data_IF_075749216588
#
_entry.id   IF_075749216588
#
_cell.length_a   1.000
_cell.length_b   1.000
_cell.length_c   1.000
_cell.angle_alpha   90.00
_cell.angle_beta   90.00
_cell.angle_gamma   90.00
#
_symmetry.space_group_name_H-M   'P 1'
#
loop_
_entity.id
_entity.type
_entity.pdbx_description
1 polymer ?
#
# COMPACT_ATOMS: atom_id res chain seq x y z
N UNK A 1 17.51 -11.96 5.56
CA UNK A 1 16.99 -12.79 4.38
C UNK A 1 17.46 -12.63 3.41
N UNK A 2 17.76 -13.34 2.68
CA UNK A 2 18.64 -12.99 1.16
C UNK A 2 17.03 -12.12 -0.13
N UNK A 3 18.09 -11.74 -0.62
CA UNK A 3 17.12 -10.45 -1.59
C UNK A 3 15.65 -11.48 -2.12
N UNK A 4 15.80 -12.17 -2.65
CA UNK A 4 15.38 -13.28 -3.71
C UNK A 4 14.33 -13.87 -3.18
N UNK A 5 14.68 -14.00 -1.41
CA UNK A 5 13.84 -15.00 -0.86
C UNK A 5 12.25 -13.56 -0.09
N UNK A 6 12.81 -12.22 0.29
CA UNK A 6 12.00 -11.62 0.26
C UNK A 6 10.99 -11.09 -0.49
N UNK A 7 11.00 -10.76 -2.00
CA UNK A 7 10.59 -11.24 -2.98
C UNK A 7 9.51 -12.12 -3.44
N UNK A 8 10.05 -13.49 -3.50
CA UNK A 8 9.70 -14.34 -4.14
C UNK A 8 8.89 -15.27 -2.90
N UNK A 9 8.92 -14.91 -1.41
CA UNK A 9 8.09 -15.79 -0.25
C UNK A 9 7.58 -15.43 0.30
N UNK A 10 8.60 -14.43 0.96
CA UNK A 10 7.96 -13.24 2.21
C UNK A 10 6.74 -12.09 1.29
N UNK A 11 7.06 -11.65 0.99
CA UNK A 11 5.74 -10.36 0.23
C UNK A 11 4.66 -11.61 -0.46
N UNK A 12 4.53 -12.48 -1.01
CA UNK A 12 3.67 -12.86 -1.42
C UNK A 12 2.67 -13.54 -0.23
N UNK A 13 3.32 -14.33 1.05
CA UNK A 13 2.81 -14.94 2.14
C UNK A 13 2.21 -13.77 3.07
N UNK A 14 3.15 -12.53 3.18
CA UNK A 14 2.55 -11.48 3.71
C UNK A 14 1.57 -10.55 3.37
N UNK A 15 1.18 -10.69 2.45
CA UNK A 15 -0.15 -10.18 1.44
C UNK A 15 -1.38 -10.89 1.45
N UNK A 16 -0.99 -11.81 1.46
CA UNK A 16 -2.01 -13.21 1.81
C UNK A 16 -2.29 -13.29 3.58
N UNK A 17 -1.54 -12.76 4.09
CA UNK A 17 -1.92 -12.44 5.53
C UNK A 17 -2.60 -11.15 5.94
N UNK A 18 -1.51 -10.63 5.53
CA UNK A 18 -2.73 -8.90 5.35
C UNK A 18 -4.54 -8.86 4.81
N UNK A 19 -4.20 -9.72 3.54
CA UNK A 19 -5.58 -9.96 3.19
C UNK A 19 -6.62 -11.35 4.07
N UNK A 20 -6.40 -11.39 5.14
CA UNK A 20 -7.08 -12.37 5.74
C UNK A 20 -6.83 -11.68 6.74
N UNK A 21 -6.18 -11.06 7.51
CA UNK A 21 -6.65 -9.76 8.66
C UNK A 21 -7.76 -9.30 8.39
N UNK A 22 -8.79 -9.07 9.35
CA UNK A 22 -9.83 -8.16 9.35
C UNK A 22 -10.03 -7.23 10.08
N UNK A 23 -9.02 -7.15 10.80
CA UNK A 23 -8.48 -6.23 12.28
C UNK A 23 -7.80 -4.81 12.01
N UNK A 24 -6.66 -5.62 11.00
CA UNK A 24 -5.61 -4.45 10.49
C UNK A 24 -6.04 -2.64 10.41
N UNK A 25 -7.38 -2.99 9.78
CA UNK A 25 -7.79 -1.53 9.33
C UNK A 25 -8.35 -0.29 10.72
N UNK A 26 -9.05 -1.21 11.98
CA UNK A 26 -9.19 -0.56 12.52
C UNK A 26 -7.98 -0.33 13.78
N UNK A 27 -6.91 -1.61 13.36
CA UNK A 27 -5.60 -0.88 14.35
C UNK A 27 -4.81 -0.22 13.95
N UNK A 28 -4.98 0.11 12.52
CA UNK A 28 -3.91 1.14 11.75
C UNK A 28 -4.78 2.43 11.70
N UNK A 29 -6.21 2.16 12.66
CA UNK A 29 -7.19 3.79 12.22
C UNK A 29 -6.96 4.48 14.00
N UNK A 30 -6.42 3.54 14.74
CA UNK A 30 -6.22 3.97 16.01
C UNK A 30 -4.94 4.55 16.05
N UNK A 31 -3.69 3.59 15.68
CA UNK A 31 -2.33 3.88 16.04
C UNK A 31 -1.96 5.08 15.37
N UNK A 32 -2.47 5.43 14.27
CA UNK A 32 -2.43 6.69 12.95
C UNK A 32 -2.85 7.54 13.09
N UNK A 33 -4.10 7.54 13.94
CA UNK A 33 -5.43 8.67 13.79
C UNK A 33 -6.43 8.89 12.67
N UNK A 34 -5.89 7.84 11.59
CA UNK A 34 -6.68 8.15 10.45
C UNK A 34 -7.65 7.69 10.51
N UNK A 35 -8.90 8.23 9.86
CA UNK A 35 -10.41 7.66 9.82
C UNK A 35 -10.13 6.05 9.01
N UNK A 36 -10.76 5.01 9.82
CA UNK A 36 -11.10 3.83 9.31
C UNK A 36 -11.25 3.51 7.50
N UNK A 37 -12.25 4.54 6.98
CA UNK A 37 -13.03 4.73 5.36
C UNK A 37 -11.25 4.89 4.52
N UNK A 38 -10.90 5.84 5.02
CA UNK A 38 -9.53 5.98 4.09
C UNK A 38 -8.57 4.91 4.35
N UNK A 39 -8.13 4.39 5.60
CA UNK A 39 -7.23 2.94 5.72
C UNK A 39 -7.36 1.93 4.97
N UNK A 40 -9.59 1.63 4.89
CA UNK A 40 -9.97 0.31 4.00
C UNK A 40 -9.83 0.79 2.53
N UNK A 41 -9.48 2.14 2.11
CA UNK A 41 -9.47 2.22 0.73
C UNK A 41 -7.88 1.91 0.33
N UNK A 42 -6.95 2.08 1.05
CA UNK A 42 -5.71 2.17 0.78
C UNK A 42 -5.29 0.47 0.77
N UNK A 43 -6.19 -0.37 1.99
CA UNK A 43 -5.96 -1.79 1.70
C UNK A 43 -6.81 -2.33 0.50
N UNK A 44 -7.90 -1.66 0.47
CA UNK A 44 -8.65 -2.47 -0.89
C UNK A 44 -7.69 -1.89 -2.10
N UNK A 45 -6.96 -0.90 -2.41
CA UNK A 45 -5.97 -0.32 -3.84
C UNK A 45 -4.77 -1.16 -3.50
N UNK A 46 -4.26 -1.61 -2.51
CA UNK A 46 -2.94 -2.59 -2.46
C UNK A 46 -2.84 -3.85 -2.66
N UNK A 47 -4.40 -4.34 -2.07
CA UNK A 47 -4.17 -5.65 -1.81
C UNK A 47 -5.11 -6.68 -2.44
N UNK A 48 -6.30 -5.95 -2.77
CA UNK A 48 -7.52 -6.31 -3.58
C UNK A 48 -8.05 -5.96 -5.03
N UNK A 49 -7.73 -4.46 -5.21
CA UNK A 49 -8.02 -4.65 -6.14
C UNK A 49 -7.51 -4.66 -7.59
N UNK A 50 -7.86 -4.78 -8.76
CA UNK A 50 -7.21 -5.09 -10.04
C UNK A 50 -7.32 -3.51 -10.67
N UNK A 51 -6.13 -3.35 -11.31
CA UNK A 51 -5.79 -2.13 -11.93
C UNK A 51 -5.58 -2.14 -13.83
N UNK A 52 -5.89 -1.36 -14.13
CA UNK A 52 -4.84 -1.12 -15.74
C UNK A 52 -3.53 -0.82 -15.39
N UNK A 53 -2.66 -2.15 -15.37
CA UNK A 53 -1.06 -1.91 -15.69
C UNK A 53 -0.78 -1.54 -16.98
N UNK A 54 0.55 -1.56 -16.85
CA UNK A 54 1.02 -1.30 -18.36
C UNK A 54 1.18 -2.52 -19.43
N UNK A 55 0.96 -3.30 -19.10
CA UNK A 55 0.58 -4.57 -19.98
C UNK A 55 -0.79 -5.64 -19.61
N UNK A 56 -0.99 -5.48 -18.65
CA UNK A 56 -2.39 -6.15 -18.25
C UNK A 56 -3.05 -5.31 -17.22
N UNK A 57 -4.36 -6.31 -17.12
CA UNK A 57 -5.37 -5.46 -15.71
C UNK A 57 -5.56 -7.05 -14.72
N UNK A 58 -5.09 -6.23 -13.69
CA UNK A 58 -4.22 -7.68 -12.63
C UNK A 58 -3.87 -6.56 -11.61
N UNK A 59 -3.70 -7.52 -10.46
CA UNK A 59 -3.24 -7.11 -9.21
C UNK A 59 -1.67 -6.53 -9.32
N UNK A 60 -1.70 -5.96 -8.09
CA UNK A 60 0.22 -4.97 -7.72
C UNK A 60 0.71 -6.70 -7.74
N UNK A 61 1.96 -7.09 -7.93
CA UNK A 61 3.01 -7.35 -7.67
C UNK A 61 3.11 -7.17 -6.15
N UNK A 62 3.56 -8.28 -5.12
CA UNK A 62 3.89 -8.20 -3.88
C UNK A 62 4.91 -7.60 -3.78
N UNK A 63 4.89 -6.41 -2.72
CA UNK A 63 6.12 -5.79 -2.26
C UNK A 63 6.59 -5.86 -0.87
N UNK A 64 8.04 -6.17 -0.44
CA UNK A 64 8.15 -6.45 0.74
C UNK A 64 8.40 -5.62 1.68
N UNK A 65 8.63 -4.18 1.39
CA UNK A 65 8.88 -3.11 1.56
C UNK A 65 7.30 -2.55 2.45
N UNK A 66 5.91 -2.35 1.43
CA UNK A 66 4.94 -2.47 1.58
C UNK A 66 4.34 -3.13 2.45
N UNK A 67 4.77 -4.49 2.76
CA UNK A 67 4.51 -5.44 3.25
C UNK A 67 4.91 -5.66 4.60
N UNK A 68 6.22 -4.83 5.01
CA UNK A 68 6.51 -4.34 6.39
C UNK A 68 6.57 -3.16 6.39
N UNK A 69 5.47 -2.02 5.94
CA UNK A 69 5.33 -0.91 6.14
C UNK A 69 3.80 -1.50 6.93
N UNK A 70 3.26 -2.00 6.10
CA UNK A 70 1.71 -2.13 6.70
C UNK A 70 1.84 -3.08 8.09
N UNK A 71 2.57 -3.55 8.16
CA UNK A 71 2.59 -4.66 9.99
C UNK A 71 3.34 -3.43 10.98
N UNK A 72 4.21 -2.61 10.25
CA UNK A 72 4.11 -1.96 11.55
C UNK A 72 3.18 -0.87 12.06
N UNK A 73 2.57 -0.24 10.57
CA UNK A 73 1.54 0.68 10.76
C UNK A 73 0.00 -0.13 12.00
N UNK A 74 0.13 -1.84 11.05
CA UNK A 74 -0.97 -2.22 12.12
C UNK A 74 0.02 -2.60 13.77
N UNK A 75 1.21 -2.31 14.06
CA UNK A 75 1.48 -2.74 14.97
C UNK A 75 1.88 -1.92 16.14
N UNK A 76 1.53 -0.48 15.53
CA UNK A 76 1.92 0.77 15.95
C UNK A 76 3.35 1.42 16.44
N UNK A 77 4.29 0.73 15.59
CA UNK A 77 5.72 0.82 15.89
C UNK A 77 5.86 1.78 14.33
N UNK A 78 4.99 2.31 13.82
CA UNK A 78 5.34 2.63 12.25
C UNK A 78 6.82 3.97 12.28
N UNK A 79 7.27 3.81 11.33
CA UNK A 79 7.96 4.94 10.95
C UNK A 79 7.52 6.17 9.85
N UNK A 80 8.37 7.78 9.89
CA UNK A 80 7.47 8.54 8.92
C UNK A 80 7.22 8.13 7.67
N UNK A 81 7.96 7.20 6.94
CA UNK A 81 8.02 6.46 5.92
C UNK A 81 6.57 5.70 5.46
N UNK A 82 5.91 5.21 6.45
CA UNK A 82 5.50 4.44 6.50
C UNK A 82 3.33 5.26 6.38
N UNK A 83 3.83 5.83 7.04
CA UNK A 83 2.84 7.21 6.79
C UNK A 83 2.72 8.03 5.46
N UNK A 84 3.57 8.50 5.29
CA UNK A 84 3.94 8.55 3.78
C UNK A 84 3.39 7.84 2.19
N UNK A 85 3.52 6.13 3.03
CA UNK A 85 3.21 5.20 2.03
C UNK A 85 1.37 5.73 2.15
N UNK A 86 0.89 5.65 3.31
CA UNK A 86 -1.02 5.93 3.11
C UNK A 86 -1.24 7.23 2.75
N UNK A 87 -0.38 8.44 2.78
CA UNK A 87 -0.85 9.78 1.83
C UNK A 87 -0.32 9.16 0.69
N UNK A 88 0.77 8.14 0.26
CA UNK A 88 0.51 8.15 -1.40
C UNK A 88 -0.76 7.24 -2.37
N UNK A 89 -0.34 6.50 -1.24
CA UNK A 89 -1.61 5.15 -1.53
C UNK A 89 -3.02 5.78 -1.59
N UNK A 90 -3.41 6.66 -0.55
CA UNK A 90 -4.62 7.12 -1.00
C UNK A 90 -4.51 8.22 -1.50
N UNK A 91 -3.70 9.08 -1.72
CA UNK A 91 -4.23 9.86 -2.90
C UNK A 91 -4.01 8.90 -4.19
N UNK A 92 -3.11 8.81 -4.65
CA UNK A 92 -3.12 7.70 -5.69
C UNK A 92 -4.78 6.69 -6.47
N UNK A 93 -4.64 5.76 -4.88
CA UNK A 93 -6.47 5.59 -5.23
C UNK A 93 -7.73 6.01 -5.47
N UNK A 94 -7.75 7.55 -4.99
CA UNK A 94 -8.79 8.24 -5.00
C UNK A 94 -8.74 8.81 -6.75
N UNK A 95 -7.23 9.09 -6.87
CA UNK A 95 -7.02 9.48 -8.88
C UNK A 95 -7.46 8.85 -9.29
N UNK A 96 -6.85 7.60 -9.53
CA UNK A 96 -7.57 6.64 -10.31
C UNK A 96 -9.29 6.47 -10.55
N UNK A 97 -9.99 6.42 -9.57
CA UNK A 97 -10.99 6.39 -9.51
C UNK A 97 -11.88 8.15 -10.24
N UNK A 98 -11.12 8.96 -10.07
CA UNK A 98 -11.97 9.86 -10.09
C UNK A 98 -11.86 10.74 -11.51
N UNK A 99 -10.64 10.33 -12.01
CA UNK A 99 -10.45 10.27 -13.61
C UNK A 99 -10.44 9.09 -14.57
N UNK A 100 -10.61 8.13 -14.09
CA UNK A 100 -10.46 6.65 -14.95
C UNK A 100 -9.86 6.69 -15.38
N UNK A 101 -8.27 6.64 -14.92
CA UNK A 101 -6.88 6.11 -15.32
C UNK A 101 -6.23 4.92 -15.24
N UNK A 102 -5.40 4.49 -15.58
CA UNK A 102 -4.42 3.48 -15.42
C UNK A 102 -3.40 3.69 -14.18
N UNK A 103 -3.06 2.91 -13.50
CA UNK A 103 -1.86 2.80 -12.29
C UNK A 103 -1.15 3.68 -12.88
N UNK A 104 -0.02 3.61 -13.55
CA UNK A 104 1.24 4.49 -14.17
C UNK A 104 0.56 6.13 -14.05
N UNK A 105 -0.62 6.61 -14.75
CA UNK A 105 -1.18 8.21 -14.98
C UNK A 105 -1.39 8.46 -13.45
N UNK A 106 -2.03 7.43 -12.34
CA UNK A 106 -2.44 8.13 -11.25
C UNK A 106 -0.81 8.00 -9.96
N UNK A 107 -0.11 7.11 -10.43
CA UNK A 107 1.01 7.00 -9.64
C UNK A 107 2.22 8.35 -10.13
N UNK A 108 2.33 8.79 -11.54
CA UNK A 108 2.76 10.03 -11.81
C UNK A 108 2.17 11.31 -11.11
N UNK A 109 1.21 11.08 -10.84
CA UNK A 109 0.22 12.22 -10.96
C UNK A 109 0.49 12.31 -8.81
N UNK A 110 0.15 11.28 -8.11
CA UNK A 110 0.50 11.46 -6.80
C UNK A 110 2.05 11.69 -6.44
N UNK A 111 3.20 11.24 -7.56
CA UNK A 111 4.63 11.87 -7.60
C UNK A 111 4.78 13.46 -7.63
N UNK A 112 4.10 13.83 -8.52
CA UNK A 112 3.98 15.04 -9.08
C UNK A 112 3.45 16.25 -7.54
N UNK A 113 2.26 15.35 -7.20
CA UNK A 113 2.16 16.25 -6.36
C UNK A 113 2.70 15.68 -4.92
N UNK A 114 3.79 15.73 -5.01
CA UNK A 114 4.61 15.77 -3.86
C UNK A 114 4.84 14.49 -2.66
N UNK A 115 3.61 13.70 -2.83
CA UNK A 115 3.09 12.60 -2.26
C UNK A 115 4.26 11.47 -2.72
N UNK A 116 5.72 12.01 -2.36
CA UNK A 116 6.86 10.40 -2.45
C UNK A 116 6.89 9.82 -1.72
N UNK A 117 6.57 8.28 -1.87
CA UNK A 117 7.32 7.20 -1.38
C UNK A 117 8.28 6.57 -1.01
N UNK A 118 9.16 6.26 -0.38
CA UNK A 118 10.60 5.79 -0.58
C UNK A 118 10.31 4.94 0.71
N UNK A 119 10.84 3.54 0.82
CA UNK A 119 10.86 2.51 2.06
C UNK A 119 12.10 3.00 2.59
N UNK A 120 11.75 2.77 3.93
CA UNK A 120 12.98 3.19 4.91
C UNK A 120 14.15 2.28 4.52
N UNK A 121 15.25 3.26 4.66
CA UNK A 121 16.67 1.91 4.17
C UNK A 121 16.99 1.06 5.76
N UNK A 122 16.79 0.20 4.62
CA UNK A 122 17.11 -1.35 5.91
C UNK A 122 18.78 -1.49 6.50
#
# INVERSE_FOLDING_TARGET
MEYLQRWEQYAPEAYNAIRRNTDDVSEIALHTGWAEFRIRRIKNHVFYRQHQLDDRFDYFDPDPDIADAWFRLQQGNYLAEDLRLLEHEYFESRFEVIFNTDYRTAHHATIRSGRLWSPPEG
#
